data_IF_737653555085
#
_entry.id   IF_737653555085
#
_cell.length_a   1.000
_cell.length_b   1.000
_cell.length_c   1.000
_cell.angle_alpha   90.00
_cell.angle_beta   90.00
_cell.angle_gamma   90.00
#
_symmetry.space_group_name_H-M   'P 1'
#
loop_
_entity.id
_entity.type
_entity.pdbx_description
1 polymer ?
#
# COMPACT_ATOMS: atom_id res chain seq x y z
N UNK A 1 -3.79 14.10 0.49
CA UNK A 1 -4.83 13.40 0.89
C UNK A 1 -6.45 13.40 1.04
N UNK A 2 -6.85 14.84 1.89
CA UNK A 2 -7.72 15.17 1.51
C UNK A 2 -9.12 15.24 0.66
N UNK A 3 -8.32 14.98 -0.61
CA UNK A 3 -8.99 14.36 -1.65
C UNK A 3 -9.35 13.19 -2.09
N UNK A 4 -8.79 12.28 -1.04
CA UNK A 4 -9.46 10.41 -1.74
C UNK A 4 -9.96 10.60 -0.05
N UNK A 5 -9.98 11.10 0.73
CA UNK A 5 -10.88 10.94 2.27
C UNK A 5 -12.58 11.79 1.94
N UNK A 6 -13.92 11.26 1.88
CA UNK A 6 -14.69 11.76 1.59
C UNK A 6 -15.80 11.31 2.77
N UNK A 7 -15.33 10.41 3.67
CA UNK A 7 -15.81 10.18 4.95
C UNK A 7 -15.28 8.91 6.11
N UNK A 8 -15.50 9.55 7.39
CA UNK A 8 -14.69 8.86 8.64
C UNK A 8 -14.27 7.37 8.24
N UNK A 9 -15.18 6.77 7.26
CA UNK A 9 -15.04 4.99 6.89
C UNK A 9 -13.92 4.65 5.75
N UNK A 10 -13.39 5.90 5.23
CA UNK A 10 -12.77 5.83 3.90
C UNK A 10 -11.32 5.38 4.80
N UNK A 11 -10.62 4.65 4.10
CA UNK A 11 -9.14 3.49 4.62
C UNK A 11 -8.14 3.41 3.13
N UNK A 12 -6.80 3.15 4.02
CA UNK A 12 -5.91 3.29 2.98
C UNK A 12 -5.01 2.24 3.02
N UNK A 13 -4.80 1.03 2.31
CA UNK A 13 -3.58 0.16 2.56
C UNK A 13 -2.08 0.46 2.38
N UNK A 14 -1.75 0.94 3.61
CA UNK A 14 -0.36 1.27 3.84
C UNK A 14 1.08 -0.01 4.55
N UNK A 15 2.16 0.19 4.08
CA UNK A 15 2.85 -0.49 4.62
C UNK A 15 3.33 -0.87 6.15
N UNK A 16 3.77 -1.21 6.40
CA UNK A 16 4.34 -1.39 8.28
C UNK A 16 5.84 -1.80 7.98
N UNK A 17 6.62 -0.81 7.90
CA UNK A 17 6.20 0.24 9.32
C UNK A 17 5.86 1.13 8.97
N UNK A 18 4.81 2.23 9.60
CA UNK A 18 3.87 3.41 8.78
C UNK A 18 5.53 4.61 8.60
N UNK A 19 6.06 4.79 7.16
CA UNK A 19 6.53 5.72 7.28
C UNK A 19 6.31 7.48 7.55
N UNK A 20 6.87 7.78 8.48
CA UNK A 20 6.45 9.07 8.90
C UNK A 20 5.43 10.27 7.88
N UNK A 21 5.14 10.20 6.69
CA UNK A 21 4.54 10.83 6.29
C UNK A 21 3.08 10.23 5.84
N UNK A 22 2.65 8.79 6.02
CA UNK A 22 1.77 7.85 6.11
C UNK A 22 1.34 8.06 7.19
N UNK A 23 1.00 8.82 8.45
CA UNK A 23 0.66 8.55 9.65
C UNK A 23 -0.24 7.38 9.76
N UNK A 24 0.17 7.01 10.90
CA UNK A 24 -1.16 5.64 11.40
C UNK A 24 -2.55 5.81 11.72
N UNK A 25 -2.81 7.16 10.80
CA UNK A 25 -4.24 7.81 11.41
C UNK A 25 -5.18 7.51 10.37
N UNK A 26 -4.10 6.87 8.89
CA UNK A 26 -4.73 6.65 7.90
C UNK A 26 -4.79 5.13 8.25
N UNK A 27 -3.92 4.17 8.76
CA UNK A 27 -3.79 3.21 8.92
C UNK A 27 -5.15 2.91 9.62
N UNK A 28 -6.40 2.59 9.22
CA UNK A 28 -7.62 1.74 9.87
C UNK A 28 -7.63 0.31 9.44
N UNK A 29 -6.94 -0.42 10.15
CA UNK A 29 -6.56 -1.59 10.81
C UNK A 29 -5.94 -2.50 9.88
N UNK A 30 -4.71 -2.40 10.02
CA UNK A 30 -3.92 -4.13 9.86
C UNK A 30 -3.61 -4.02 8.65
N UNK A 31 -3.30 -3.72 7.91
CA UNK A 31 -2.11 -4.13 6.38
C UNK A 31 -0.43 -4.44 7.25
N UNK A 32 -0.74 -6.07 8.04
CA UNK A 32 0.54 -5.87 8.73
C UNK A 32 1.71 -6.98 7.92
N UNK A 33 2.63 -6.29 7.55
CA UNK A 33 3.83 -7.39 6.33
C UNK A 33 3.80 -6.92 4.95
N UNK A 34 4.10 -5.96 4.31
CA UNK A 34 4.86 -6.20 3.25
C UNK A 34 5.77 -7.34 2.82
N UNK A 35 5.30 -8.29 2.39
CA UNK A 35 6.23 -9.32 1.86
C UNK A 35 5.55 -9.70 0.59
N UNK A 36 5.75 -9.08 -0.49
CA UNK A 36 5.45 -9.78 -1.98
C UNK A 36 4.27 -10.23 -2.83
N UNK A 37 3.62 -10.50 -1.63
CA UNK A 37 2.09 -11.29 -2.37
C UNK A 37 0.75 -10.48 -2.37
N UNK A 38 0.08 -10.28 -4.03
CA UNK A 38 -0.89 -9.63 -3.88
C UNK A 38 -2.30 -10.61 -3.05
N UNK A 39 -1.28 -11.88 -2.89
CA UNK A 39 -2.82 -13.16 -1.96
C UNK A 39 -2.93 -12.00 -0.56
N UNK A 40 -1.97 -11.53 -0.16
CA UNK A 40 -2.21 -10.83 1.46
C UNK A 40 -2.79 -9.65 1.30
N UNK A 41 -2.66 -9.13 0.17
CA UNK A 41 -3.51 -7.71 0.07
C UNK A 41 -4.90 -7.89 -0.38
N UNK A 42 -4.98 -8.64 -1.16
CA UNK A 42 -6.57 -9.42 -1.36
C UNK A 42 -6.97 -9.72 0.41
N UNK A 43 -6.78 -10.42 1.26
CA UNK A 43 -7.23 -10.58 2.35
C UNK A 43 -7.40 -9.66 3.50
N UNK A 44 -6.73 -8.73 3.23
CA UNK A 44 -6.67 -7.58 4.12
C UNK A 44 -7.66 -6.21 3.87
N UNK A 45 -7.91 -6.12 2.69
CA UNK A 45 -8.96 -5.25 1.59
C UNK A 45 -9.98 -5.97 2.20
N UNK A 46 -10.36 -7.59 2.24
CA UNK A 46 -11.42 -8.55 2.32
C UNK A 46 -12.08 -7.85 3.82
N UNK A 47 -11.32 -8.26 4.51
CA UNK A 47 -11.22 -8.26 6.14
C UNK A 47 -11.53 -6.74 6.51
N UNK A 48 -10.91 -5.20 5.75
CA UNK A 48 -11.36 -4.10 5.74
C UNK A 48 -12.78 -4.04 5.23
N UNK A 49 -13.38 -4.41 4.47
CA UNK A 49 -14.63 -4.20 3.75
C UNK A 49 -15.36 -4.83 4.71
N UNK A 50 -15.18 -6.22 5.52
CA UNK A 50 -16.04 -6.71 6.51
C UNK A 50 -16.27 -5.69 7.75
N UNK A 51 -15.24 -4.60 8.08
CA UNK A 51 -15.49 -3.91 8.77
C UNK A 51 -16.04 -2.83 8.61
N UNK A 52 -16.74 -2.32 7.57
CA UNK A 52 -17.42 -1.24 6.78
C UNK A 52 -16.27 -0.40 6.33
N UNK A 53 -15.11 -1.28 6.01
CA UNK A 53 -14.19 0.12 6.14
C UNK A 53 -14.21 0.46 4.51
N UNK A 54 -14.08 1.56 3.98
CA UNK A 54 -14.24 1.86 2.32
C UNK A 54 -12.59 1.88 1.79
N UNK A 55 -11.67 1.12 1.37
CA UNK A 55 -10.43 1.22 1.21
C UNK A 55 -10.56 1.77 -0.42
N UNK A 56 -9.94 3.03 -0.41
CA UNK A 56 -9.67 3.93 -1.19
C UNK A 56 -8.55 3.84 -2.48
N UNK A 57 -7.26 3.49 -1.82
CA UNK A 57 -6.11 3.98 -2.08
C UNK A 57 -5.09 2.73 -1.59
N UNK A 58 -4.15 2.51 -2.05
CA UNK A 58 -3.28 1.69 -2.09
C UNK A 58 -1.54 2.42 -1.70
N UNK A 59 -0.82 2.08 -0.60
CA UNK A 59 0.29 2.91 -0.83
C UNK A 59 1.49 2.00 -1.10
N UNK A 60 2.36 2.07 -1.79
CA UNK A 60 3.64 1.52 -2.74
C UNK A 60 5.08 2.21 -2.17
N UNK A 61 5.89 1.77 -1.11
CA UNK A 61 7.13 2.42 -1.20
C UNK A 61 8.20 1.63 -1.98
N UNK A 62 8.79 2.18 -3.32
CA UNK A 62 9.46 1.16 -3.54
C UNK A 62 11.08 2.52 -4.68
N UNK A 63 12.18 2.17 -3.87
CA UNK A 63 12.61 1.36 -3.04
C UNK A 63 12.23 1.04 -1.56
N UNK A 64 11.99 0.41 -0.99
CA UNK A 64 11.60 0.44 0.50
C UNK A 64 12.21 1.23 1.46
N UNK A 65 12.02 2.05 2.06
CA UNK A 65 12.68 2.89 3.52
C UNK A 65 12.41 1.89 4.76
N UNK A 66 13.00 1.61 5.61
CA UNK A 66 14.60 1.59 5.75
C UNK A 66 15.18 0.41 5.11
N UNK A 67 14.79 -0.58 4.32
CA UNK A 67 15.34 -1.64 4.36
C UNK A 67 16.18 -2.04 2.39
N UNK A 68 15.84 -1.03 1.93
CA UNK A 68 16.47 -0.74 0.36
C UNK A 68 16.19 -1.91 -0.64
N UNK A 69 14.82 -2.69 0.08
CA UNK A 69 13.97 -3.84 -0.90
C UNK A 69 13.45 -2.95 -2.22
N UNK A 70 13.78 -3.42 -3.49
CA UNK A 70 13.40 -3.04 -4.17
C UNK A 70 12.05 -4.34 -5.03
N UNK A 71 11.00 -3.92 -5.21
CA UNK A 71 10.45 -5.09 -5.99
C UNK A 71 10.88 -5.71 -7.20
N UNK A 72 10.59 -6.79 -7.94
CA UNK A 72 10.07 -7.08 -8.78
C UNK A 72 9.62 -6.62 -9.98
N UNK A 73 9.59 -6.65 -11.04
CA UNK A 73 8.86 -6.25 -11.90
C UNK A 73 7.73 -7.18 -12.19
N UNK A 74 7.80 -8.30 -12.15
CA UNK A 74 6.29 -9.28 -12.01
C UNK A 74 5.54 -8.77 -10.96
N UNK A 75 6.13 -8.81 -10.19
CA UNK A 75 5.27 -8.01 -8.59
C UNK A 75 4.52 -6.54 -8.73
N UNK A 76 5.52 -5.64 -9.83
CA UNK A 76 4.81 -4.41 -9.58
C UNK A 76 3.64 -4.58 -10.69
N UNK A 77 3.52 -5.36 -11.63
CA UNK A 77 2.81 -5.50 -12.63
C UNK A 77 1.69 -6.58 -11.96
N UNK A 78 1.56 -7.22 -10.89
CA UNK A 78 0.45 -7.54 -10.29
C UNK A 78 -0.40 -6.68 -9.33
N UNK A 79 0.95 -5.90 -8.50
CA UNK A 79 0.28 -4.64 -7.88
C UNK A 79 -0.49 -3.96 -8.71
N UNK A 80 0.05 -3.23 -10.11
CA UNK A 80 -1.06 -2.62 -10.68
C UNK A 80 -2.42 -3.47 -11.11
N UNK A 81 -2.03 -4.51 -11.37
CA UNK A 81 -3.39 -5.15 -12.09
C UNK A 81 -4.09 -5.63 -10.95
N UNK A 82 -4.07 -5.90 -9.44
CA UNK A 82 -4.51 -5.83 -8.60
C UNK A 82 -5.13 -4.65 -8.38
N UNK A 83 -5.22 -3.63 -8.38
CA UNK A 83 -5.26 -1.76 -7.95
C UNK A 83 -6.30 -1.70 -9.46
N UNK A 84 -6.66 -2.27 -10.11
CA UNK A 84 -7.35 -2.26 -11.47
C UNK A 84 -8.68 -2.76 -11.00
N UNK A 85 -8.46 -3.87 -10.77
CA UNK A 85 -9.25 -4.90 -10.42
C UNK A 85 -10.63 -4.53 -9.64
N UNK A 86 -9.43 -3.83 -8.19
CA UNK A 86 -10.05 -3.59 -7.57
C UNK A 86 -11.10 -2.15 -7.16
N UNK A 87 -10.32 -1.01 -8.10
CA UNK A 87 -10.49 0.27 -7.82
C UNK A 87 -9.95 0.64 -7.07
N UNK A 88 -8.80 0.62 -6.97
CA UNK A 88 -8.19 1.21 -5.70
C UNK A 88 -7.24 2.23 -6.26
N UNK A 89 -6.97 3.35 -6.05
CA UNK A 89 -5.99 4.43 -6.29
C UNK A 89 -4.56 4.13 -5.85
N UNK A 90 -3.65 3.87 -6.92
CA UNK A 90 -2.22 3.40 -6.41
C UNK A 90 -1.26 4.62 -6.07
N UNK A 91 -1.20 4.81 -5.20
CA UNK A 91 0.09 5.91 -4.65
C UNK A 91 1.68 4.80 -4.43
N UNK A 92 2.50 5.20 -5.52
CA UNK A 92 3.85 4.79 -5.58
C UNK A 92 4.66 6.17 -5.00
N UNK A 93 5.21 5.57 -4.03
CA UNK A 93 6.15 6.46 -3.36
C UNK A 93 7.70 6.04 -3.88
N UNK A 94 8.36 6.46 -4.82
CA UNK A 94 9.64 6.50 -5.57
C UNK A 94 10.54 7.11 -5.43
N UNK A 95 10.78 8.22 -4.30
CA UNK A 95 11.52 9.00 -3.67
C UNK A 95 12.96 8.57 -3.59
N UNK A 96 13.42 7.19 -3.11
CA UNK A 96 14.68 6.17 -3.47
C UNK A 96 15.01 5.80 -4.78
N UNK A 97 14.29 6.25 -5.98
CA UNK A 97 14.87 4.99 -7.15
C UNK A 97 16.19 5.12 -7.97
N UNK A 98 16.69 6.26 -7.27
CA UNK A 98 18.17 6.56 -7.46
C UNK A 98 18.93 6.13 -6.14
N UNK A 99 18.40 5.53 -5.28
CA UNK A 99 18.81 5.09 -4.07
C UNK A 99 18.92 3.68 -4.04
N UNK A 100 19.47 2.68 -4.84
CA UNK A 100 19.58 1.27 -5.14
C UNK A 100 21.00 0.73 -4.85
N UNK A 101 20.84 -0.07 -3.28
CA UNK A 101 22.33 -0.53 -3.45
C UNK A 101 22.43 -1.64 -4.34
N UNK A 102 22.64 -2.44 -5.40
CA UNK A 102 23.15 -3.25 -5.64
C UNK A 102 24.40 -4.20 -4.48
N UNK A 103 23.57 -5.24 -4.29
CA UNK A 103 24.51 -6.20 -4.10
C UNK A 103 24.69 -7.35 -4.64
#
# INVERSE_FOLDING_TARGET
>A
MQLLIKSENDGFLCPIPPYPLYPASIDLHGATGWGLEVSSLKKQLEAAKSQGIIVRALVVINPRNPTGQVLGEENQRDIVEFCGKEGLVLLADEVYQENVNCE
#
